data_IF_547185797056
#
_entry.id   IF_547185797056
#
_cell.length_a   1.000
_cell.length_b   1.000
_cell.length_c   1.000
_cell.angle_alpha   90.00
_cell.angle_beta   90.00
_cell.angle_gamma   90.00
#
_symmetry.space_group_name_H-M   'P 1'
#
loop_
_entity.id
_entity.type
_entity.pdbx_description
1 polymer ?
#
# COMPACT_ATOMS: atom_id res chain seq x y z
N UNK A 1 -10.36 -15.33 -7.85
CA UNK A 1 -10.02 -13.94 -6.92
C UNK A 1 -11.40 -13.68 -6.13
N UNK A 2 -11.54 -13.09 -5.14
CA UNK A 2 -12.40 -13.30 -4.02
C UNK A 2 -13.07 -12.06 -4.70
N UNK A 3 -13.93 -11.95 -5.69
CA UNK A 3 -15.36 -10.99 -5.97
C UNK A 3 -15.19 -9.79 -5.84
N UNK A 4 -14.01 -9.12 -5.43
CA UNK A 4 -13.78 -7.56 -5.33
C UNK A 4 -13.67 -7.00 -7.15
N UNK A 5 -14.02 -5.85 -7.47
CA UNK A 5 -14.26 -5.30 -8.91
C UNK A 5 -13.15 -4.21 -8.56
N UNK A 6 -12.42 -4.09 -9.66
CA UNK A 6 -11.53 -2.43 -9.53
C UNK A 6 -11.58 -2.00 -11.10
N UNK A 7 -12.79 -1.16 -10.81
CA UNK A 7 -13.00 0.17 -11.52
C UNK A 7 -11.84 0.73 -12.17
N UNK A 8 -11.79 0.78 -13.04
CA UNK A 8 -9.89 1.27 -13.47
C UNK A 8 -10.54 1.65 -15.25
N UNK A 9 -10.34 3.13 -15.52
CA UNK A 9 -9.70 3.34 -16.86
C UNK A 9 -9.07 3.53 -17.55
N UNK A 10 -8.50 2.18 -18.02
CA UNK A 10 -7.60 1.56 -18.54
C UNK A 10 -8.27 1.16 -19.99
N UNK A 11 -7.54 1.16 -21.18
CA UNK A 11 -7.18 0.52 -22.66
C UNK A 11 -7.20 -1.00 -22.18
N UNK A 12 -7.93 -1.80 -21.89
CA UNK A 12 -7.43 -2.79 -22.07
C UNK A 12 -7.02 -3.78 -22.83
N UNK A 13 -6.87 -2.99 -24.46
CA UNK A 13 -6.09 -3.61 -25.16
C UNK A 13 -4.80 -3.26 -25.18
N UNK A 14 -4.08 -1.78 -24.64
CA UNK A 14 -2.86 -1.17 -24.70
C UNK A 14 -2.43 -2.25 -23.43
N UNK A 15 -2.63 -2.55 -22.41
CA UNK A 15 -2.33 -2.96 -21.54
C UNK A 15 -1.45 -2.00 -20.04
N UNK A 16 -1.86 -1.05 -20.27
CA UNK A 16 -1.95 0.12 -19.52
C UNK A 16 -2.95 0.30 -18.36
N UNK A 17 -3.17 0.34 -17.29
CA UNK A 17 -3.91 1.08 -16.31
C UNK A 17 -4.00 2.18 -15.74
N UNK A 18 -4.98 3.17 -15.46
CA UNK A 18 -4.97 4.39 -15.24
C UNK A 18 -5.78 4.70 -13.89
N UNK A 19 -5.88 5.10 -12.91
CA UNK A 19 -6.94 5.43 -11.67
C UNK A 19 -6.15 6.43 -11.24
N UNK A 20 -7.01 7.51 -10.35
CA UNK A 20 -6.55 8.36 -9.19
C UNK A 20 -5.80 7.67 -8.10
N UNK A 21 -5.17 8.25 -7.29
CA UNK A 21 -5.04 7.82 -5.62
C UNK A 21 -5.97 7.78 -4.83
N UNK A 22 -7.15 8.66 -5.24
CA UNK A 22 -8.14 8.21 -4.17
C UNK A 22 -8.75 6.90 -4.17
N UNK A 23 -9.10 6.59 -5.84
CA UNK A 23 -9.49 5.27 -6.50
C UNK A 23 -8.63 3.94 -5.59
N UNK A 24 -7.50 4.11 -4.86
CA UNK A 24 -6.30 3.00 -4.91
C UNK A 24 -5.88 3.29 -3.56
N UNK A 25 -5.99 4.51 -2.77
CA UNK A 25 -5.59 4.63 -1.37
C UNK A 25 -6.43 5.27 -0.80
N UNK A 26 -7.72 5.57 -0.77
CA UNK A 26 -8.61 6.28 -0.38
C UNK A 26 -9.82 5.02 0.01
N UNK A 27 -9.56 3.83 -0.46
CA UNK A 27 -10.63 2.54 -0.26
C UNK A 27 -9.93 1.11 0.19
N UNK A 28 -10.53 0.40 0.59
CA UNK A 28 -10.26 -1.05 1.26
C UNK A 28 -9.30 -2.00 0.44
N UNK A 29 -8.69 -1.23 -0.61
CA UNK A 29 -8.19 -2.14 -1.76
C UNK A 29 -7.11 -2.47 -0.97
N UNK A 30 -6.21 -4.26 -0.95
CA UNK A 30 -5.36 -4.26 -0.79
C UNK A 30 -3.83 -4.77 -1.46
N UNK A 31 -3.10 -5.29 -1.14
CA UNK A 31 -1.80 -6.14 -1.52
C UNK A 31 -2.58 -7.02 -2.75
N UNK A 32 -3.28 -8.30 -2.85
CA UNK A 32 -4.07 -8.90 -3.24
C UNK A 32 -4.32 -7.76 -4.68
N UNK A 33 -5.10 -7.09 -4.48
CA UNK A 33 -5.91 -6.20 -5.32
C UNK A 33 -4.75 -5.06 -6.13
N UNK A 34 -3.60 -4.70 -5.46
CA UNK A 34 -2.45 -4.74 -6.12
C UNK A 34 -1.91 -5.24 -7.13
N UNK A 35 -1.53 -6.55 -6.23
CA UNK A 35 -0.89 -7.75 -7.45
C UNK A 35 -2.04 -7.80 -8.38
N UNK A 36 -2.95 -8.06 -8.30
CA UNK A 36 -3.87 -8.51 -9.49
C UNK A 36 -3.75 -7.82 -10.65
N UNK A 37 -3.81 -6.68 -10.26
CA UNK A 37 -3.40 -5.19 -10.70
C UNK A 37 -2.02 -5.39 -12.02
N UNK A 38 -1.07 -5.58 -10.85
CA UNK A 38 0.43 -5.59 -11.27
C UNK A 38 0.45 -6.69 -12.22
N UNK A 39 -0.10 -7.95 -12.04
CA UNK A 39 0.12 -9.17 -13.08
C UNK A 39 -0.98 -8.67 -14.46
N UNK A 40 -2.18 -8.00 -14.67
CA UNK A 40 -2.34 -7.93 -15.64
C UNK A 40 -2.48 -6.40 -16.73
N UNK A 41 -1.75 -5.65 -15.84
CA UNK A 41 -1.05 -4.43 -16.95
C UNK A 41 0.36 -4.61 -16.84
N UNK A 42 0.95 -3.94 -17.88
CA UNK A 42 2.64 -3.58 -17.95
C UNK A 42 2.67 -2.05 -16.96
N UNK A 43 1.56 -1.15 -17.30
CA UNK A 43 2.10 0.09 -16.84
C UNK A 43 0.88 0.41 -16.05
N UNK A 44 0.73 1.08 -14.76
CA UNK A 44 0.01 2.09 -14.00
C UNK A 44 0.10 3.39 -14.41
N UNK A 45 -0.91 4.32 -14.63
CA UNK A 45 -0.73 5.75 -14.59
C UNK A 45 -1.52 6.06 -13.60
N UNK A 46 -0.87 6.75 -12.46
CA UNK A 46 -1.93 7.22 -11.14
C UNK A 46 -1.72 8.88 -11.01
N UNK A 47 -3.34 9.12 -11.26
CA UNK A 47 -3.38 10.87 -11.24
C UNK A 47 -3.16 11.08 -9.77
N UNK A 48 -3.16 12.39 -9.32
CA UNK A 48 -3.59 12.78 -8.42
C UNK A 48 -2.73 12.52 -7.05
N UNK A 49 -1.38 11.82 -7.02
CA UNK A 49 -0.94 11.79 -5.91
C UNK A 49 -0.24 12.88 -4.99
N UNK A 50 -0.72 13.25 -3.67
CA UNK A 50 -0.71 14.31 -2.91
C UNK A 50 0.40 14.03 -2.06
N UNK A 51 0.98 15.28 -1.41
CA UNK A 51 2.51 15.14 -0.46
C UNK A 51 1.68 14.08 0.93
N UNK A 52 2.33 12.74 1.04
CA UNK A 52 1.79 12.35 2.42
C UNK A 52 2.23 12.77 3.98
N UNK A 53 1.58 13.42 5.16
CA UNK A 53 1.87 13.66 5.92
C UNK A 53 1.69 12.49 7.00
N UNK A 54 1.84 12.78 8.22
CA UNK A 54 1.16 11.86 9.62
C UNK A 54 0.15 11.71 9.44
N UNK A 55 -1.03 12.56 9.23
CA UNK A 55 -2.44 12.80 9.46
C UNK A 55 -3.12 11.44 8.56
N UNK A 56 -2.20 11.18 7.23
CA UNK A 56 -2.35 10.42 6.38
C UNK A 56 -2.20 9.16 6.07
N UNK A 57 -1.35 8.42 7.05
CA UNK A 57 -0.83 7.13 7.64
C UNK A 57 -1.46 6.09 6.86
N UNK A 58 -2.48 5.97 6.85
CA UNK A 58 -2.98 4.70 6.24
C UNK A 58 -3.23 4.77 4.86
N UNK A 59 -3.12 5.76 3.98
CA UNK A 59 -3.25 6.11 2.85
C UNK A 59 -1.20 6.23 2.60
N UNK A 60 -0.69 6.25 3.09
CA UNK A 60 0.94 6.41 2.93
C UNK A 60 1.24 4.85 3.09
N UNK A 61 0.56 3.92 3.82
CA UNK A 61 0.71 2.94 4.09
C UNK A 61 0.42 2.20 2.26
N UNK A 62 -1.27 2.11 2.05
CA UNK A 62 -1.42 1.49 0.85
C UNK A 62 -0.52 2.36 -0.11
N UNK A 63 -0.26 3.23 -0.25
CA UNK A 63 0.67 3.62 -1.66
C UNK A 63 2.38 3.00 -1.12
N UNK A 64 2.50 2.87 -0.09
CA UNK A 64 3.77 1.74 -0.39
C UNK A 64 3.45 0.50 -0.39
N UNK A 65 2.36 -0.01 -0.50
CA UNK A 65 1.94 -1.50 -0.69
C UNK A 65 1.61 -1.43 -2.31
N UNK A 66 1.12 -0.54 -2.58
CA UNK A 66 1.09 -0.22 -4.07
C UNK A 66 2.44 -0.54 -5.03
N UNK A 67 3.39 0.58 -4.29
CA UNK A 67 4.99 0.77 -4.76
C UNK A 67 5.25 -0.42 -4.65
N UNK A 68 5.47 -1.46 -3.49
CA UNK A 68 6.06 -2.90 -3.22
C UNK A 68 5.37 -3.68 -4.77
N UNK A 69 4.27 -3.87 -4.63
CA UNK A 69 3.52 -5.06 -5.51
C UNK A 69 3.92 -4.84 -6.92
N UNK A 70 3.83 -2.93 -7.66
CA UNK A 70 4.43 -2.53 -8.86
C UNK A 70 5.85 -2.98 -8.85
N UNK A 71 6.76 -2.78 -7.65
CA UNK A 71 7.97 -2.86 -7.84
C UNK A 71 8.16 -4.59 -7.74
N UNK A 72 7.42 -5.49 -7.05
CA UNK A 72 7.91 -6.88 -7.49
C UNK A 72 7.91 -7.60 -8.56
N UNK A 73 7.05 -7.15 -8.88
CA UNK A 73 6.04 -7.18 -10.55
C UNK A 73 6.36 -6.07 -11.68
N UNK A 74 7.76 -5.55 -11.51
CA UNK A 74 8.30 -5.43 -12.43
C UNK A 74 7.37 -4.63 -13.52
N UNK A 75 6.38 -3.93 -13.03
CA UNK A 75 5.13 -2.97 -13.26
C UNK A 75 5.33 -1.14 -13.41
N UNK A 76 5.62 -0.60 -14.68
CA UNK A 76 5.45 0.85 -14.60
C UNK A 76 4.84 1.48 -14.06
N UNK A 77 5.46 2.45 -13.16
CA UNK A 77 4.28 3.27 -12.85
C UNK A 77 5.03 4.92 -13.28
N UNK A 78 3.51 5.43 -13.63
CA UNK A 78 3.82 6.67 -14.15
C UNK A 78 3.08 7.59 -13.34
N UNK A 79 3.19 8.12 -12.37
CA UNK A 79 2.69 9.27 -10.88
C UNK A 79 2.75 10.65 -11.85
N UNK A 80 1.66 11.64 -11.42
CA UNK A 80 1.56 13.00 -10.98
C UNK A 80 1.08 13.29 -9.51
N UNK A 81 2.00 14.48 -9.33
CA UNK A 81 2.33 14.49 -7.86
C UNK A 81 2.88 16.45 -7.96
N UNK A 82 2.63 17.14 -6.65
CA UNK A 82 3.01 18.58 -6.24
C UNK A 82 4.13 18.38 -6.04
N UNK A 83 4.59 17.21 -5.47
CA UNK A 83 6.11 17.03 -5.22
C UNK A 83 7.25 17.07 -6.16
N UNK A 84 8.53 17.83 -5.66
CA UNK A 84 9.38 18.04 -6.70
C UNK A 84 10.44 16.91 -7.24
N UNK A 85 10.09 15.94 -6.42
CA UNK A 85 11.14 14.34 -6.09
C UNK A 85 9.89 13.62 -5.46
N UNK A 86 10.62 12.09 -5.63
CA UNK A 86 10.20 11.20 -4.53
C UNK A 86 10.06 11.18 -3.46
N UNK A 87 11.35 11.44 -2.60
CA UNK A 87 11.20 12.21 -1.39
C UNK A 87 10.24 12.59 -1.03
N UNK A 88 9.47 13.89 -1.53
CA UNK A 88 9.40 14.80 -0.96
C UNK A 88 7.14 14.14 -0.87
N UNK A 89 7.38 13.44 -1.83
CA UNK A 89 5.97 12.81 -1.63
C UNK A 89 5.64 12.31 -0.35
N UNK A 90 6.67 12.00 0.28
CA UNK A 90 6.10 11.56 1.94
C UNK A 90 6.80 12.76 3.13
N UNK A 91 6.09 13.42 2.97
CA UNK A 91 6.85 14.64 4.45
C UNK A 91 6.53 13.83 6.00
N UNK A 92 7.10 13.04 5.89
CA UNK A 92 7.42 12.48 7.26
C UNK A 92 8.73 12.54 7.44
N UNK A 93 8.85 14.18 8.72
CA UNK A 93 10.32 14.07 9.10
C UNK A 93 10.45 13.49 10.36
N UNK A 94 11.96 13.29 10.86
CA UNK A 94 12.04 13.22 12.52
C UNK A 94 11.26 13.37 13.10
N UNK A 95 10.98 14.71 13.37
CA UNK A 95 10.60 15.79 14.16
C UNK A 95 9.09 15.48 14.50
N UNK A 96 8.04 14.93 13.26
CA UNK A 96 6.75 14.74 13.72
C UNK A 96 6.69 13.29 13.97
N UNK A 97 7.23 12.66 13.98
CA UNK A 97 7.72 10.94 14.54
C UNK A 97 7.85 11.49 15.84
N UNK A 98 8.89 12.23 16.71
CA UNK A 98 9.23 12.55 17.80
C UNK A 98 7.57 12.95 18.46
N UNK A 99 7.82 14.00 17.98
CA UNK A 99 6.21 14.64 18.40
C UNK A 99 5.21 13.35 18.78
N UNK A 100 4.93 13.16 17.83
CA UNK A 100 3.56 11.80 17.88
C UNK A 100 4.13 10.85 19.18
N UNK A 101 5.25 10.66 19.27
CA UNK A 101 5.78 9.89 20.10
C UNK A 101 6.00 10.18 21.34
N UNK A 102 6.38 11.55 21.78
CA UNK A 102 6.45 12.23 22.87
C UNK A 102 4.83 12.90 23.69
N UNK A 103 4.02 12.87 22.62
CA UNK A 103 2.38 12.98 22.82
C UNK A 103 1.95 12.12 23.65
N UNK A 104 2.73 10.46 22.90
CA UNK A 104 2.09 9.36 23.32
C UNK A 104 2.63 8.52 24.82
N UNK A 105 3.51 8.86 25.18
CA UNK A 105 4.69 8.68 25.84
C UNK A 105 4.96 9.41 27.29
N UNK A 106 3.16 9.39 27.95
CA UNK A 106 3.03 9.38 29.10
C UNK A 106 3.66 7.92 30.17
N UNK A 107 4.42 7.86 31.01
CA UNK A 107 5.39 7.13 31.53
C UNK A 107 4.08 6.13 32.54
N UNK A 108 3.31 6.58 32.58
CA UNK A 108 1.98 6.15 33.45
C UNK A 108 0.91 5.04 32.52
N UNK A 109 0.61 5.66 31.11
CA UNK A 109 -0.44 5.18 30.25
C UNK A 109 0.28 4.08 29.42
N UNK A 110 1.58 3.98 29.17
CA UNK A 110 2.26 2.94 28.18
C UNK A 110 2.58 1.52 29.65
N UNK A 111 2.66 1.77 30.82
CA UNK A 111 2.61 1.05 31.37
C UNK A 111 1.30 -0.45 32.09
N UNK A 112 0.41 0.46 31.89
CA UNK A 112 -0.74 0.25 32.05
C UNK A 112 -1.61 -0.41 30.93
N UNK A 113 -1.69 -0.03 29.57
CA UNK A 113 -1.93 -0.68 28.08
C UNK A 113 -0.86 -1.76 27.83
N UNK A 114 -0.05 -1.71 28.13
CA UNK A 114 1.08 -3.33 27.85
C UNK A 114 0.77 -3.85 28.86
N UNK A 115 0.31 -3.95 30.13
CA UNK A 115 -0.56 -4.99 31.17
C UNK A 115 -1.74 -5.22 30.53
N UNK A 116 -2.55 -4.89 29.85
CA UNK A 116 -3.92 -4.80 29.48
C UNK A 116 -3.65 -6.01 27.95
N UNK A 117 -2.87 -5.44 27.07
CA UNK A 117 -2.78 -6.03 26.27
C UNK A 117 -2.11 -7.49 25.89
N UNK A 118 -1.06 -7.65 26.71
CA UNK A 118 -0.54 -9.07 27.58
C UNK A 118 -1.25 -9.98 28.08
N UNK A 119 -2.74 -9.09 29.09
CA UNK A 119 -3.15 -9.89 29.74
C UNK A 119 -5.23 -10.22 28.75
N UNK A 120 -4.60 -9.68 27.73
CA UNK A 120 -5.66 -9.83 26.67
C UNK A 120 -5.09 -11.08 25.68
N UNK A 121 -4.14 -10.78 25.01
CA UNK A 121 -3.14 -11.59 24.53
C UNK A 121 -3.19 -13.64 25.02
N UNK A 122 -2.81 -13.38 26.09
CA UNK A 122 -2.34 -14.18 27.07
C UNK A 122 -3.61 -15.40 27.12
N UNK A 123 -4.90 -14.60 27.08
CA UNK A 123 -6.48 -15.23 27.22
C UNK A 123 -6.78 -15.62 25.75
N UNK A 124 -6.42 -15.35 24.69
CA UNK A 124 -6.46 -15.93 23.82
C UNK A 124 -5.68 -16.91 22.61
N UNK A 125 -4.19 -16.64 22.71
CA UNK A 125 -3.25 -17.63 22.87
C UNK A 125 -2.50 -17.18 21.11
N UNK A 126 -2.51 -15.84 21.12
CA UNK A 126 -2.47 -15.35 19.72
C UNK A 126 -0.46 -14.89 20.12
N UNK A 127 0.63 -15.61 19.17
CA UNK A 127 1.65 -14.72 19.42
C UNK A 127 1.39 -13.50 19.24
N UNK A 128 2.48 -12.58 19.29
CA UNK A 128 2.69 -11.22 19.24
C UNK A 128 3.32 -10.99 18.00
N UNK A 129 2.94 -11.69 16.88
CA UNK A 129 3.71 -11.59 15.69
C UNK A 129 3.18 -9.93 14.53
N UNK A 130 4.98 -9.58 14.34
CA UNK A 130 4.53 -8.43 13.59
C UNK A 130 3.41 -7.63 13.12
N UNK A 131 3.31 -6.77 13.16
CA UNK A 131 2.18 -5.76 12.81
C UNK A 131 1.44 -6.12 10.98
N UNK A 132 2.44 -6.79 10.08
CA UNK A 132 2.45 -6.77 8.99
C UNK A 132 1.68 -7.80 8.43
N UNK A 133 1.47 -9.17 9.33
CA UNK A 133 0.68 -10.26 8.83
C UNK A 133 -0.82 -10.52 9.47
N UNK A 134 -1.10 -9.32 10.06
CA UNK A 134 -3.11 -9.60 10.16
C UNK A 134 -3.37 -9.54 9.12
N UNK A 135 -4.58 -10.32 9.01
CA UNK A 135 -4.77 -11.02 8.08
C UNK A 135 -5.83 -9.51 7.20
N UNK A 136 -5.83 -8.71 6.16
CA UNK A 136 -6.43 -8.04 5.19
C UNK A 136 -8.36 -7.99 5.83
N UNK A 137 -8.56 -7.32 6.75
CA UNK A 137 -9.92 -6.68 6.64
C UNK A 137 -10.23 -6.07 8.51
N UNK A 138 -9.17 -6.10 9.56
CA UNK A 138 -9.44 -5.63 10.70
C UNK A 138 -9.02 -3.96 10.40
N UNK A 139 -9.15 -3.57 9.91
CA UNK A 139 -8.55 -1.89 9.89
C UNK A 139 -10.40 -1.23 9.54
N UNK A 140 -11.03 -1.56 10.17
CA UNK A 140 -12.42 -0.56 10.39
C UNK A 140 -12.44 0.90 10.26
N UNK A 141 -12.55 1.85 9.48
CA UNK A 141 -11.96 3.34 9.80
C UNK A 141 -13.05 3.98 11.12
N UNK A 142 -13.91 3.56 11.20
CA UNK A 142 -14.93 4.06 12.17
C UNK A 142 -14.58 4.02 13.86
N UNK A 143 -13.74 3.47 14.30
CA UNK A 143 -13.63 3.38 15.49
C UNK A 143 -11.88 3.82 16.16
N UNK A 144 -11.44 4.28 15.66
CA UNK A 144 -10.00 4.77 16.37
C UNK A 144 -9.93 6.32 16.37
N UNK A 145 -10.66 6.45 18.07
CA UNK A 145 -10.08 7.71 18.07
C UNK A 145 -8.95 7.57 19.35
N UNK A 146 -7.87 7.90 19.60
CA UNK A 146 -7.11 8.16 20.28
C UNK A 146 -5.28 7.86 19.47
N UNK A 147 -4.26 8.02 19.84
CA UNK A 147 -2.72 7.88 19.40
C UNK A 147 -2.49 5.95 20.57
N UNK A 148 -2.83 5.45 19.96
CA UNK A 148 -2.28 4.13 20.77
C UNK A 148 -0.62 4.07 20.73
N UNK A 149 -0.31 2.82 21.98
CA UNK A 149 0.80 2.95 21.87
C UNK A 149 1.59 1.92 20.97
N UNK A 150 0.59 0.77 20.28
CA UNK A 150 0.76 0.08 18.80
C UNK A 150 0.84 0.97 17.38
N UNK A 151 0.25 2.08 17.41
CA UNK A 151 0.44 3.15 16.51
C UNK A 151 2.20 3.72 16.33
N UNK A 152 2.21 3.79 17.32
CA UNK A 152 4.17 4.50 17.74
C UNK A 152 5.07 3.33 16.95
N UNK A 153 5.00 1.88 17.23
CA UNK A 153 5.75 0.86 16.53
C UNK A 153 5.29 0.84 15.05
N UNK A 154 4.15 0.91 15.08
CA UNK A 154 3.54 1.15 13.82
C UNK A 154 4.28 2.30 12.52
N UNK A 155 4.60 3.84 13.64
CA UNK A 155 5.03 4.54 12.97
C UNK A 155 6.64 4.58 12.71
N UNK A 156 7.03 4.23 13.32
CA UNK A 156 8.59 3.63 13.41
C UNK A 156 8.87 2.64 12.05
N UNK A 157 8.16 1.71 12.31
CA UNK A 157 8.32 0.76 10.76
C UNK A 157 7.59 1.26 9.72
N UNK A 158 6.97 1.99 9.66
CA UNK A 158 6.43 3.13 8.89
C UNK A 158 7.97 4.05 8.10
N UNK A 159 8.43 5.04 8.91
CA UNK A 159 9.51 5.43 8.45
C UNK A 159 10.37 4.14 7.58
N UNK A 160 10.36 3.43 8.06
CA UNK A 160 11.73 2.54 6.91
C UNK A 160 11.26 1.68 6.01
N UNK A 161 9.81 1.75 5.90
CA UNK A 161 9.05 1.50 4.93
C UNK A 161 9.04 2.51 4.05
N UNK A 162 9.18 4.07 4.32
CA UNK A 162 9.23 4.78 3.12
C UNK A 162 10.48 5.06 2.48
N UNK A 163 11.54 4.91 2.95
CA UNK A 163 12.95 5.13 2.82
C UNK A 163 13.16 4.08 1.70
N UNK A 164 12.33 2.67 1.79
CA UNK A 164 12.67 1.85 1.25
C UNK A 164 11.48 1.82 -0.17
N UNK A 165 10.45 2.52 0.24
CA UNK A 165 9.69 2.95 -0.87
C UNK A 165 10.27 3.92 -2.22
N UNK A 166 10.82 4.70 -1.47
CA UNK A 166 11.58 6.06 -2.39
C UNK A 166 12.53 5.59 -3.06
N UNK A 167 13.32 4.71 -2.35
CA UNK A 167 14.30 3.76 -2.98
C UNK A 167 13.68 2.67 -4.06
N UNK A 168 12.53 2.27 -4.27
CA UNK A 168 12.19 1.71 -5.20
C UNK A 168 11.43 2.51 -6.36
N UNK A 169 11.07 3.74 -5.97
CA UNK A 169 10.62 4.90 -7.02
C UNK A 169 12.00 4.85 -7.54
N UNK A 170 13.18 5.49 -7.37
CA UNK A 170 13.94 5.41 -7.78
C UNK A 170 14.63 4.71 -8.41
N UNK A 171 14.94 3.57 -8.26
CA UNK A 171 15.40 2.05 -8.87
C UNK A 171 14.56 2.18 -9.92
N UNK A 172 13.12 2.05 -10.25
CA UNK A 172 12.06 2.24 -11.28
C UNK A 172 12.29 2.75 -12.27
N UNK A 173 13.08 4.15 -12.01
CA UNK A 173 13.55 4.92 -13.18
C UNK A 173 14.49 4.26 -13.97
N UNK A 174 15.54 3.62 -13.86
CA UNK A 174 16.40 2.93 -14.07
C UNK A 174 16.01 2.37 -15.73
N UNK A 175 16.89 2.08 -16.65
CA UNK A 175 16.91 1.49 -17.84
C UNK A 175 16.95 -0.24 -17.13
N UNK A 176 17.35 -0.80 -17.17
CA UNK A 176 17.27 -2.39 -16.48
C UNK A 176 15.98 -2.38 -16.15
N UNK A 177 15.27 -1.89 -14.88
CA UNK A 177 13.74 -2.36 -14.72
C UNK A 177 13.05 -2.26 -15.87
N UNK A 178 13.55 -0.99 -16.99
CA UNK A 178 12.41 -0.92 -18.00
C UNK A 178 12.70 -1.76 -19.19
N UNK A 179 13.96 -2.40 -19.25
CA UNK A 179 13.89 -3.99 -19.62
C UNK A 179 13.10 -5.00 -19.15
N UNK A 180 13.34 -4.84 -17.66
CA UNK A 180 12.67 -6.14 -17.17
C UNK A 180 11.39 -6.47 -17.47
N UNK A 181 10.73 -4.60 -17.23
CA UNK A 181 9.11 -4.55 -17.34
C UNK A 181 8.88 -5.10 -19.31
N UNK A 182 9.02 -4.49 -20.21
CA UNK A 182 9.19 -4.96 -21.17
C UNK A 182 9.54 -6.36 -21.57
N UNK A 183 10.41 -7.16 -21.13
CA UNK A 183 10.96 -8.90 -21.26
C UNK A 183 9.41 -9.65 -20.63
N UNK A 184 8.67 -8.98 -19.66
CA UNK A 184 7.17 -9.51 -19.04
C UNK A 184 5.61 -9.23 -19.93
N UNK A 185 6.06 -8.52 -20.80
CA UNK A 185 4.52 -7.84 -21.66
C UNK A 185 3.98 -8.64 -21.79
N UNK A 186 4.60 -9.97 -22.68
CA UNK A 186 3.92 -10.74 -23.05
C UNK A 186 3.01 -12.24 -22.65
N UNK A 187 3.80 -12.79 -21.37
CA UNK A 187 3.07 -13.08 -20.22
C UNK A 187 1.48 -12.31 -19.82
N UNK A 188 1.70 -10.82 -19.12
CA UNK A 188 0.51 -9.99 -18.67
C UNK A 188 -0.17 -9.92 -19.55
N UNK A 189 -0.05 -10.10 -21.24
CA UNK A 189 -0.78 -10.22 -21.94
C UNK A 189 -2.19 -11.65 -21.98
N UNK A 190 -1.03 -12.39 -22.10
CA UNK A 190 -1.52 -13.69 -22.13
C UNK A 190 -2.71 -14.07 -21.04
N UNK A 191 -2.23 -13.58 -19.42
CA UNK A 191 -3.04 -13.32 -17.89
C UNK A 191 -3.68 -12.82 -18.42
N UNK A 192 -3.96 -11.43 -18.63
CA UNK A 192 -5.17 -10.26 -18.86
C UNK A 192 -6.36 -10.98 -20.16
N UNK A 193 -6.16 -11.74 -20.56
CA UNK A 193 -6.52 -12.84 -21.75
C UNK A 193 -7.58 -13.95 -20.87
N UNK A 194 -6.87 -13.99 -19.94
CA UNK A 194 -7.46 -15.50 -19.03
C UNK A 194 -8.82 -14.73 -18.44
N UNK A 195 -7.96 -13.93 -17.49
CA UNK A 195 -9.04 -12.94 -16.79
C UNK A 195 -10.36 -12.39 -17.22
N UNK A 196 -10.57 -11.96 -18.57
CA UNK A 196 -11.46 -11.65 -19.28
C UNK A 196 -11.90 -12.51 -19.40
N UNK A 197 -11.71 -13.94 -20.24
CA UNK A 197 -12.43 -14.54 -20.59
C UNK A 197 -13.19 -15.69 -19.21
N UNK A 198 -12.74 -15.61 -18.31
CA UNK A 198 -13.10 -16.04 -17.04
C UNK A 198 -14.32 -14.89 -16.77
N UNK A 199 -14.50 -13.75 -16.80
CA UNK A 199 -14.83 -13.14 -16.41
C UNK A 199 -16.63 -12.66 -17.53
N UNK A 200 -16.28 -12.84 -18.55
CA UNK A 200 -16.99 -13.59 -19.67
C UNK A 200 -18.12 -14.40 -19.26
N UNK A 201 -17.03 -15.68 -19.33
CA UNK A 201 -18.08 -17.31 -18.47
C UNK A 201 -18.80 -16.98 -17.70
N UNK A 202 -18.24 -16.16 -16.35
CA UNK A 202 -19.02 -15.71 -15.11
C UNK A 202 -20.61 -14.94 -15.38
N UNK A 203 -20.55 -14.21 -16.40
CA UNK A 203 -21.35 -13.47 -16.45
C UNK A 203 -22.96 -14.12 -17.43
N UNK A 204 -22.57 -15.34 -18.32
CA UNK A 204 -23.69 -16.58 -18.84
C UNK A 204 -23.95 -17.26 -18.25
N UNK A 205 -23.42 -17.31 -16.56
CA UNK A 205 -23.93 -18.56 -15.65
C UNK A 205 -24.95 -17.76 -14.31
#
# INVERSE_FOLDING_TARGET
MMGRTLDVRGHAKSGVCRASFSQLCDTEKGAADYKAMAECFHTLVLDDVPALNMAQHDQARRFILLVDELYEHRTRLVLSTEAAEPRAIFLFDDDSVRAASEGANSPAALEEEKQRVNKENAAVGVPTTSSWDAAVGAYGPSQMAGLDVGNLVALKDLKVAFKRAVSRLREMQSERYLEENIRWRPKRRERRQQVAQTINQQNYM
#
